data_IF_136748618311
#
_entry.id   IF_136748618311
#
_cell.length_a   1.000
_cell.length_b   1.000
_cell.length_c   1.000
_cell.angle_alpha   90.00
_cell.angle_beta   90.00
_cell.angle_gamma   90.00
#
_symmetry.space_group_name_H-M   'P 1'
#
loop_
_entity.id
_entity.type
_entity.pdbx_description
1 polymer ?
#
# COMPACT_ATOMS: atom_id res chain seq x y z
N UNK A 1 9.62 -0.54 14.99
CA UNK A 1 9.74 0.48 14.04
C UNK A 1 9.90 1.61 14.41
N UNK A 2 11.43 1.92 14.84
CA UNK A 2 11.87 3.35 15.03
C UNK A 2 12.63 3.97 13.99
N UNK A 3 12.90 3.49 13.19
CA UNK A 3 12.98 4.54 12.01
C UNK A 3 12.66 4.55 10.82
N UNK A 4 12.79 5.20 10.04
CA UNK A 4 11.50 5.93 8.65
C UNK A 4 12.85 6.68 7.59
N UNK A 5 12.49 6.26 6.46
CA UNK A 5 12.90 6.61 5.19
C UNK A 5 11.90 7.93 4.54
N UNK A 6 12.15 8.88 4.06
CA UNK A 6 11.13 9.57 2.92
C UNK A 6 11.41 9.23 1.52
N UNK A 7 10.80 9.00 0.38
CA UNK A 7 10.53 8.87 -0.75
C UNK A 7 9.52 9.70 -1.12
N UNK A 8 9.94 11.08 -1.90
CA UNK A 8 9.50 12.13 -2.33
C UNK A 8 9.66 12.19 -3.60
N UNK A 9 8.25 12.03 -4.87
CA UNK A 9 8.14 12.23 -5.80
C UNK A 9 8.36 13.88 -6.61
N UNK A 10 9.28 13.75 -7.71
CA UNK A 10 9.60 15.39 -8.05
C UNK A 10 8.81 15.65 -9.39
N UNK A 11 7.98 16.67 -9.35
CA UNK A 11 7.28 17.12 -10.32
C UNK A 11 7.88 16.93 -11.77
N UNK A 12 7.13 16.27 -12.59
CA UNK A 12 7.78 16.02 -13.88
C UNK A 12 6.20 16.21 -15.06
N UNK A 13 7.05 16.97 -16.24
CA UNK A 13 5.68 17.58 -16.80
C UNK A 13 5.16 16.55 -17.68
N UNK A 14 5.94 14.96 -18.20
CA UNK A 14 5.81 13.96 -18.81
C UNK A 14 4.82 13.18 -17.96
N UNK A 15 4.96 12.78 -16.87
CA UNK A 15 4.27 11.97 -15.56
C UNK A 15 3.39 13.02 -14.29
N UNK A 16 2.10 12.69 -14.81
CA UNK A 16 1.69 12.46 -13.38
C UNK A 16 2.14 11.91 -11.85
N UNK A 17 1.53 12.47 -11.11
CA UNK A 17 2.25 11.83 -9.57
C UNK A 17 1.76 10.84 -9.42
N UNK A 18 0.24 10.51 -9.89
CA UNK A 18 -0.19 9.07 -9.68
C UNK A 18 0.69 7.85 -10.32
N UNK A 19 0.86 8.11 -11.51
CA UNK A 19 1.75 7.26 -12.59
C UNK A 19 3.01 6.90 -11.39
N UNK A 20 3.91 7.92 -11.18
CA UNK A 20 5.04 8.38 -11.05
C UNK A 20 5.14 6.75 -9.10
N UNK A 21 4.06 7.63 -8.84
CA UNK A 21 3.32 6.65 -7.28
C UNK A 21 3.29 5.20 -7.63
N UNK A 22 2.67 4.82 -8.69
CA UNK A 22 2.38 3.43 -9.25
C UNK A 22 3.28 2.61 -9.41
N UNK A 23 4.30 3.59 -10.29
CA UNK A 23 5.71 2.50 -10.77
C UNK A 23 6.31 2.94 -9.57
N UNK A 24 6.69 3.97 -8.39
CA UNK A 24 7.58 3.46 -7.88
C UNK A 24 7.80 2.34 -6.40
N UNK A 25 6.03 2.21 -6.40
CA UNK A 25 5.29 1.15 -5.52
C UNK A 25 5.55 -0.28 -5.95
N UNK A 26 5.09 -0.22 -7.81
CA UNK A 26 5.38 -1.72 -8.49
C UNK A 26 6.84 -1.86 -7.99
N UNK A 27 7.90 -0.89 -7.93
CA UNK A 27 9.28 -1.65 -7.77
C UNK A 27 9.14 -1.60 -6.24
N UNK A 28 8.86 -0.71 -5.29
CA UNK A 28 9.27 -1.06 -3.65
C UNK A 28 8.44 -3.01 -3.51
N UNK A 29 7.47 -2.87 -4.02
CA UNK A 29 6.34 -4.49 -3.77
C UNK A 29 7.67 -5.60 -4.13
N UNK A 30 7.99 -5.17 -4.86
CA UNK A 30 9.23 -6.50 -5.54
C UNK A 30 10.24 -6.54 -4.96
N UNK A 31 11.04 -6.00 -4.51
CA UNK A 31 11.85 -5.57 -4.15
C UNK A 31 12.00 -6.08 -2.20
N UNK A 32 10.56 -5.36 -1.77
CA UNK A 32 10.33 -5.50 0.14
C UNK A 32 10.14 -7.20 -0.24
N UNK A 33 9.56 -7.49 -1.09
CA UNK A 33 9.16 -9.40 -1.03
C UNK A 33 10.36 -10.11 -1.52
N UNK A 34 11.55 -9.68 -1.96
CA UNK A 34 13.05 -10.56 -2.23
C UNK A 34 13.68 -10.50 -0.95
N UNK A 35 13.99 -8.80 -0.29
CA UNK A 35 15.31 -8.77 0.51
C UNK A 35 14.72 -8.57 2.18
N UNK A 36 13.37 -7.90 2.28
CA UNK A 36 12.24 -7.69 3.36
C UNK A 36 11.15 -7.96 3.76
N UNK A 37 10.94 -9.21 3.15
CA UNK A 37 9.36 -9.81 3.48
C UNK A 37 8.83 -9.24 4.60
N UNK A 38 7.57 -8.46 4.87
CA UNK A 38 7.27 -8.44 5.96
C UNK A 38 8.10 -7.49 7.05
N UNK A 39 8.97 -7.01 6.98
CA UNK A 39 9.95 -6.16 8.02
C UNK A 39 10.10 -4.50 7.72
N UNK A 40 9.24 -4.46 6.50
CA UNK A 40 9.35 -2.96 6.12
C UNK A 40 7.93 -2.75 5.84
N UNK A 41 7.18 -1.95 6.57
CA UNK A 41 6.08 -1.14 6.72
C UNK A 41 5.48 0.01 5.98
N UNK A 42 4.51 1.01 5.08
CA UNK A 42 5.05 1.97 4.30
C UNK A 42 3.64 3.01 5.15
N UNK A 43 3.64 3.96 4.70
CA UNK A 43 2.49 5.43 4.89
C UNK A 43 2.80 6.12 3.93
N UNK A 44 1.79 7.28 3.58
CA UNK A 44 1.28 8.15 3.01
C UNK A 44 1.11 9.55 3.58
N UNK A 45 2.32 10.24 3.99
CA UNK A 45 2.25 11.41 4.87
C UNK A 45 1.15 12.64 3.80
N UNK A 46 1.39 12.69 2.94
CA UNK A 46 0.47 13.58 2.50
C UNK A 46 -0.65 13.20 1.66
N UNK A 47 -1.31 12.04 2.36
CA UNK A 47 -2.76 11.51 2.03
C UNK A 47 -3.58 12.75 1.83
N UNK A 48 -4.79 13.21 0.99
CA UNK A 48 -5.63 13.95 1.14
C UNK A 48 -7.02 13.67 -0.09
N UNK A 49 -7.65 13.49 0.67
CA UNK A 49 -9.47 12.67 -0.10
C UNK A 49 -9.14 11.63 -0.93
N UNK A 50 -9.06 11.32 -1.76
CA UNK A 50 -8.86 9.98 -2.71
C UNK A 50 -7.91 10.30 -3.39
N UNK A 51 -6.21 10.94 -3.17
CA UNK A 51 -4.93 10.78 -3.46
C UNK A 51 -4.14 10.21 -2.64
N UNK A 52 -3.02 9.66 -2.13
CA UNK A 52 -2.05 9.18 -1.51
C UNK A 52 -1.27 9.95 -1.50
N UNK A 53 -0.65 11.01 -2.23
CA UNK A 53 0.00 12.12 -2.59
C UNK A 53 1.44 11.85 -2.94
N UNK A 54 2.40 12.58 -3.25
CA UNK A 54 3.50 12.09 -3.86
C UNK A 54 5.00 11.83 -2.69
N UNK A 55 4.38 11.80 -1.59
CA UNK A 55 5.05 11.24 -0.83
C UNK A 55 5.03 9.73 0.13
N UNK A 56 5.96 8.74 -0.05
CA UNK A 56 6.02 7.13 0.19
C UNK A 56 6.92 6.98 1.37
N UNK A 57 6.70 7.17 2.74
CA UNK A 57 7.19 6.81 3.62
C UNK A 57 7.38 5.21 3.82
N UNK A 58 8.48 4.76 3.94
CA UNK A 58 8.96 3.53 4.33
C UNK A 58 9.38 3.74 5.89
N UNK A 59 9.20 2.75 7.07
CA UNK A 59 9.00 2.03 7.85
C UNK A 59 9.37 0.98 8.67
N UNK A 60 10.42 1.00 9.36
CA UNK A 60 11.06 -0.30 10.31
C UNK A 60 11.95 -0.52 11.18
N UNK A 61 12.98 -1.43 11.39
CA UNK A 61 14.35 -1.14 11.76
C UNK A 61 15.29 -1.05 10.70
N UNK A 62 16.44 -0.20 11.58
CA UNK A 62 17.70 0.82 10.36
C UNK A 62 18.29 -0.78 9.35
N UNK A 63 17.77 -2.14 9.78
CA UNK A 63 18.87 -2.83 9.04
C UNK A 63 17.94 -3.56 8.07
N UNK A 64 16.41 -3.72 8.51
CA UNK A 64 15.90 -3.88 6.91
C UNK A 64 15.76 -2.78 5.77
N UNK A 65 15.73 -1.53 6.65
CA UNK A 65 15.68 -0.40 5.76
C UNK A 65 16.91 -0.45 4.59
N UNK A 66 18.05 -0.83 5.03
CA UNK A 66 19.24 -0.57 4.95
C UNK A 66 19.65 -1.78 3.88
N UNK A 67 19.03 -2.89 4.19
CA UNK A 67 19.35 -4.26 3.21
C UNK A 67 17.99 -3.95 1.46
N UNK A 68 17.18 -3.08 2.34
CA UNK A 68 15.68 -2.60 1.10
C UNK A 68 16.83 -1.62 -0.08
N UNK A 69 17.59 -0.51 0.91
CA UNK A 69 18.32 0.27 -0.19
C UNK A 69 19.71 0.33 -0.50
N UNK A 70 20.38 -0.94 0.04
CA UNK A 70 21.50 -1.83 -0.82
C UNK A 70 21.29 -2.18 -1.84
N UNK A 71 19.96 -2.55 -2.16
CA UNK A 71 19.18 -3.20 -3.30
C UNK A 71 18.97 -2.18 -4.68
N UNK A 72 19.18 -2.29 -5.94
CA UNK A 72 19.23 -1.16 -6.56
C UNK A 72 17.72 -1.11 -7.16
N UNK A 73 16.89 -1.17 -6.72
CA UNK A 73 15.46 -0.79 -6.70
C UNK A 73 14.46 -0.38 -7.40
N UNK A 74 15.73 1.01 -7.34
CA UNK A 74 14.98 2.40 -7.81
C UNK A 74 15.62 3.10 -9.17
N UNK A 75 16.48 1.86 -9.84
CA UNK A 75 16.85 2.11 -11.13
C UNK A 75 15.51 2.56 -12.42
N UNK A 76 16.44 3.55 -12.44
CA UNK A 76 15.14 4.61 -13.28
C UNK A 76 14.01 4.90 -13.03
N UNK A 77 13.86 5.47 -11.53
CA UNK A 77 12.99 6.07 -10.71
C UNK A 77 13.86 7.07 -9.87
N UNK A 78 14.85 6.99 -9.78
CA UNK A 78 15.88 7.95 -8.91
C UNK A 78 15.44 9.55 -9.44
N UNK A 79 15.70 9.91 -10.76
CA UNK A 79 15.80 10.48 -11.54
C UNK A 79 14.25 11.40 -10.96
N UNK A 80 13.47 10.90 -10.78
CA UNK A 80 11.79 11.43 -10.38
C UNK A 80 11.45 11.42 -8.91
N UNK A 81 12.17 10.70 -7.88
CA UNK A 81 12.53 10.83 -7.20
C UNK A 81 13.45 11.43 -5.78
N UNK A 82 13.09 12.10 -5.10
CA UNK A 82 13.63 12.29 -3.96
C UNK A 82 14.28 10.99 -2.95
N UNK A 83 15.25 11.57 -1.94
CA UNK A 83 15.13 10.58 -1.10
C UNK A 83 15.42 11.54 0.34
N UNK A 84 15.08 10.74 1.25
CA UNK A 84 15.87 11.50 2.73
C UNK A 84 16.92 10.42 3.09
N UNK A 85 17.80 10.79 4.31
CA UNK A 85 18.55 9.54 5.17
C UNK A 85 17.66 8.96 5.93
N UNK A 86 17.69 7.41 6.11
CA UNK A 86 17.78 6.86 7.44
C UNK A 86 17.44 7.35 8.79
N UNK A 87 16.35 7.76 9.09
CA UNK A 87 16.39 8.49 10.17
C UNK A 87 15.38 7.83 11.54
N UNK A 88 15.37 8.28 12.75
CA UNK A 88 14.68 7.74 13.87
C UNK A 88 13.19 8.70 13.96
N UNK A 89 12.39 8.02 14.34
CA UNK A 89 11.32 8.64 14.22
C UNK A 89 10.97 9.56 15.25
N UNK A 90 10.54 10.94 15.58
CA UNK A 90 10.53 11.74 16.41
C UNK A 90 9.71 11.53 17.80
N UNK A 91 10.52 11.42 19.12
CA UNK A 91 9.93 11.27 20.21
C UNK A 91 8.54 12.07 20.43
N UNK A 92 7.85 10.78 20.83
CA UNK A 92 6.10 11.57 21.36
C UNK A 92 5.65 11.57 19.65
N UNK A 93 5.96 11.18 18.73
CA UNK A 93 4.88 11.25 17.65
C UNK A 93 3.68 10.34 18.19
N UNK A 94 2.70 10.52 17.01
CA UNK A 94 1.26 9.73 17.14
C UNK A 94 1.51 8.26 16.29
N UNK A 95 0.68 7.25 17.02
CA UNK A 95 0.51 6.39 15.76
C UNK A 95 -0.58 5.70 15.18
N UNK A 96 -0.53 5.09 13.70
CA UNK A 96 -2.22 5.02 13.51
C UNK A 96 -2.19 3.93 12.20
N UNK A 97 -2.73 2.83 11.75
CA UNK A 97 -2.55 1.56 11.28
C UNK A 97 -2.58 2.37 9.56
N UNK A 98 -2.31 1.42 8.99
CA UNK A 98 -2.42 1.66 7.76
C UNK A 98 -2.38 0.65 6.56
N UNK A 99 -3.74 0.61 6.31
CA UNK A 99 -4.38 -1.21 6.10
C UNK A 99 -4.69 -0.92 4.35
N UNK A 100 -4.93 -2.15 3.92
CA UNK A 100 -5.18 -2.27 2.65
C UNK A 100 -6.93 -2.94 2.81
N UNK A 101 -8.12 -2.07 2.13
CA UNK A 101 -8.95 -2.55 2.63
C UNK A 101 -9.28 -3.04 0.88
N UNK A 102 -10.03 -4.66 0.86
CA UNK A 102 -10.22 -5.51 -0.03
C UNK A 102 -11.56 -5.58 -0.20
N UNK A 103 -12.73 -5.15 -0.99
CA UNK A 103 -13.92 -5.36 -1.28
C UNK A 103 -13.82 -6.27 -2.04
N UNK A 104 -14.44 -7.63 -2.14
CA UNK A 104 -14.54 -8.33 -2.98
C UNK A 104 -16.20 -8.13 -3.65
N UNK A 105 -15.90 -8.22 -4.73
CA UNK A 105 -16.41 -7.71 -5.99
C UNK A 105 -17.93 -8.87 -6.14
N UNK A 106 -19.01 -8.37 -6.42
CA UNK A 106 -19.99 -9.01 -6.35
C UNK A 106 -20.17 -9.73 -7.42
N UNK A 107 -19.79 -9.56 -8.23
CA UNK A 107 -19.60 -9.96 -9.69
C UNK A 107 -18.87 -11.34 -9.66
N UNK A 108 -17.27 -10.91 -9.63
CA UNK A 108 -16.68 -11.98 -8.84
C UNK A 108 -17.09 -13.22 -8.02
N UNK A 109 -17.54 -12.64 -7.06
CA UNK A 109 -18.40 -13.80 -6.39
C UNK A 109 -19.33 -14.39 -6.97
N UNK A 110 -20.60 -14.03 -7.52
CA UNK A 110 -21.41 -14.71 -8.20
C UNK A 110 -20.75 -15.71 -9.18
N UNK A 111 -19.88 -15.25 -10.11
CA UNK A 111 -18.93 -16.07 -11.21
C UNK A 111 -17.96 -17.33 -10.32
N UNK A 112 -17.96 -16.99 -9.52
CA UNK A 112 -17.36 -18.19 -8.87
C UNK A 112 -18.50 -18.98 -7.94
N UNK A 113 -19.54 -18.21 -7.43
CA UNK A 113 -20.31 -19.20 -7.20
C UNK A 113 -20.63 -20.78 -8.06
N UNK A 114 -21.52 -20.04 -9.01
CA UNK A 114 -22.05 -20.51 -9.97
C UNK A 114 -20.66 -21.30 -10.47
N UNK A 115 -19.75 -21.39 -10.86
CA UNK A 115 -18.75 -22.43 -11.27
C UNK A 115 -18.30 -23.34 -10.21
N UNK A 116 -18.29 -23.35 -9.02
CA UNK A 116 -18.25 -23.61 -8.03
C UNK A 116 -19.58 -25.14 -8.20
N UNK A 117 -21.02 -24.71 -8.63
CA UNK A 117 -22.04 -25.36 -8.21
C UNK A 117 -23.10 -25.12 -6.79
N UNK A 118 -22.48 -23.92 -6.43
CA UNK A 118 -22.90 -23.79 -5.26
C UNK A 118 -24.75 -22.83 -5.44
N UNK A 119 -24.34 -22.37 -6.53
CA UNK A 119 -25.82 -21.29 -6.90
C UNK A 119 -26.61 -21.37 -8.07
N UNK A 120 -27.05 -21.26 -8.20
CA UNK A 120 -27.59 -21.06 -9.97
C UNK A 120 -27.33 -19.36 -10.29
N UNK A 121 -27.79 -18.87 -11.73
CA UNK A 121 -27.44 -17.47 -12.38
C UNK A 121 -28.14 -16.87 -11.60
N UNK A 122 -29.49 -17.25 -11.55
CA UNK A 122 -30.57 -16.63 -10.65
C UNK A 122 -30.45 -16.10 -9.40
N UNK A 123 -29.94 -17.43 -8.44
CA UNK A 123 -29.59 -17.76 -6.83
C UNK A 123 -28.43 -16.20 -6.58
N UNK A 124 -27.69 -16.70 -7.59
CA UNK A 124 -26.42 -15.80 -7.66
C UNK A 124 -26.49 -14.45 -7.53
N UNK A 125 -27.69 -14.01 -8.47
CA UNK A 125 -28.19 -12.75 -8.66
C UNK A 125 -28.69 -12.29 -7.03
N UNK A 126 -29.36 -13.19 -6.50
CA UNK A 126 -30.87 -12.35 -5.75
C UNK A 126 -29.51 -12.75 -4.14
N UNK A 127 -29.18 -13.46 -3.75
CA UNK A 127 -28.34 -13.55 -2.65
C UNK A 127 -27.04 -12.66 -2.85
N UNK A 128 -26.66 -12.41 -3.65
CA UNK A 128 -25.24 -11.42 -4.19
C UNK A 128 -25.70 -10.26 -4.44
N UNK A 129 -26.45 -9.60 -4.25
CA UNK A 129 -27.01 -8.06 -4.81
C UNK A 129 -25.89 -7.28 -4.64
N UNK A 130 -25.75 -6.01 -6.04
CA UNK A 130 -24.48 -5.48 -6.15
C UNK A 130 -24.25 -4.50 -4.57
N UNK A 131 -23.23 -4.39 -4.15
CA UNK A 131 -23.07 -3.33 -2.83
C UNK A 131 -22.24 -2.09 -3.36
N UNK A 132 -22.43 -0.91 -4.02
CA UNK A 132 -21.89 -0.06 -4.31
C UNK A 132 -20.40 0.66 -3.68
N UNK A 133 -19.67 0.36 -4.11
CA UNK A 133 -18.05 -0.23 -3.53
C UNK A 133 -18.10 1.02 -2.40
N UNK A 134 -17.80 0.29 -0.70
CA UNK A 134 -17.06 1.29 -0.02
C UNK A 134 -16.02 1.87 -0.12
N UNK A 135 -15.58 1.94 -1.37
CA UNK A 135 -13.85 1.87 -1.76
C UNK A 135 -13.96 2.93 -2.59
N UNK A 136 -15.07 3.34 -3.20
CA UNK A 136 -14.84 4.84 -3.80
C UNK A 136 -14.93 5.94 -3.20
N UNK A 137 -14.50 6.12 -1.84
CA UNK A 137 -13.75 7.22 -1.43
C UNK A 137 -12.16 6.97 -0.80
N UNK A 138 -12.10 5.78 -1.18
CA UNK A 138 -10.43 5.24 -0.41
C UNK A 138 -9.38 6.00 -1.55
N UNK A 139 -8.54 5.76 -1.14
CA UNK A 139 -7.26 6.42 -2.07
C UNK A 139 -6.57 5.00 -2.37
N UNK A 140 -6.32 4.90 -3.41
CA UNK A 140 -5.68 4.12 -4.06
C UNK A 140 -3.99 3.73 -4.73
N UNK A 141 -3.51 2.60 -4.93
CA UNK A 141 -2.38 2.48 -5.78
C UNK A 141 -2.81 1.36 -6.97
N UNK A 142 -2.44 1.87 -8.09
CA UNK A 142 -2.68 0.62 -9.30
C UNK A 142 -1.64 0.02 -9.31
N UNK A 143 -1.58 -1.08 -9.07
CA UNK A 143 -0.09 -1.97 -9.58
C UNK A 143 -0.82 -3.19 -10.71
N UNK A 144 0.52 -3.81 -11.11
CA UNK A 144 0.08 -4.80 -12.36
C UNK A 144 0.68 -5.88 -11.66
N UNK A 145 0.14 -6.94 -11.52
CA UNK A 145 0.33 -8.28 -11.08
C UNK A 145 1.29 -8.62 -11.60
N UNK A 146 2.48 -9.60 -11.49
CA UNK A 146 3.54 -10.23 -12.25
C UNK A 146 3.01 -11.58 -12.90
N UNK A 147 2.20 -12.30 -11.91
CA UNK A 147 1.69 -13.56 -11.63
C UNK A 147 0.33 -13.57 -12.99
N UNK A 148 -0.26 -12.68 -13.02
CA UNK A 148 -1.33 -12.81 -14.11
C UNK A 148 -1.66 -12.07 -15.18
N UNK A 149 -0.73 -10.60 -15.05
CA UNK A 149 -0.81 -9.41 -15.95
C UNK A 149 -1.56 -8.43 -15.23
N UNK A 150 -2.61 -9.48 -14.66
CA UNK A 150 -4.15 -8.25 -14.34
C UNK A 150 -3.16 -6.98 -13.43
N UNK A 151 -4.30 -5.84 -13.78
CA UNK A 151 -3.73 -4.62 -13.13
C UNK A 151 -4.87 -5.04 -11.90
N UNK A 152 -4.44 -3.95 -10.93
CA UNK A 152 -5.18 -4.16 -9.39
C UNK A 152 -5.55 -2.81 -8.86
N UNK A 153 -6.12 -2.17 -8.40
CA UNK A 153 -6.55 -1.26 -7.23
C UNK A 153 -6.08 -1.92 -5.99
N UNK A 154 -4.92 -1.18 -5.22
CA UNK A 154 -4.86 -1.60 -3.61
C UNK A 154 -5.24 -0.67 -3.01
N UNK A 155 -6.58 -0.68 -2.19
CA UNK A 155 -6.67 0.51 -1.35
C UNK A 155 -6.55 0.39 -0.32
N UNK A 156 -5.89 1.74 0.29
CA UNK A 156 -5.03 2.01 1.12
C UNK A 156 -6.24 3.23 2.81
N UNK A 157 -6.77 2.67 3.62
CA UNK A 157 -7.59 3.33 4.40
C UNK A 157 -6.06 3.57 5.56
N UNK A 158 -6.69 4.68 6.26
CA UNK A 158 -5.32 5.30 7.20
C UNK A 158 -6.37 5.48 8.13
N UNK A 159 -6.09 4.33 9.60
CA UNK A 159 -7.35 4.71 10.49
C UNK A 159 -7.01 6.05 11.69
N UNK A 160 -7.82 5.81 12.57
CA UNK A 160 -7.62 6.49 13.80
C UNK A 160 -6.06 7.02 14.34
N UNK A 161 -6.13 7.98 14.43
CA UNK A 161 -4.47 8.35 15.63
C UNK A 161 -5.00 7.68 17.12
N UNK A 162 -3.42 7.22 17.63
CA UNK A 162 -3.14 6.19 18.73
C UNK A 162 -2.03 6.72 19.57
N UNK A 163 -2.18 6.44 20.82
CA UNK A 163 -0.96 6.99 21.11
C UNK A 163 0.04 6.13 21.80
N UNK A 164 -0.11 4.45 21.39
CA UNK A 164 0.71 3.81 21.77
C UNK A 164 1.26 2.32 20.67
N UNK A 165 2.11 2.61 20.17
CA UNK A 165 2.58 1.70 19.45
C UNK A 165 2.40 0.05 19.39
N UNK A 166 1.27 -0.55 18.55
CA UNK A 166 0.79 -2.00 18.35
C UNK A 166 1.92 -2.83 17.25
N UNK A 167 2.09 -4.08 17.72
CA UNK A 167 2.78 -4.62 16.95
C UNK A 167 2.00 -5.78 16.17
N UNK A 168 2.44 -5.94 15.12
CA UNK A 168 1.38 -6.69 14.15
C UNK A 168 1.85 -7.15 12.70
N UNK A 169 1.35 -7.95 12.03
CA UNK A 169 1.65 -8.41 11.07
C UNK A 169 1.77 -7.45 10.09
N UNK A 170 2.99 -7.49 8.95
CA UNK A 170 2.79 -7.07 7.64
C UNK A 170 2.11 -7.58 6.66
N UNK A 171 1.39 -7.49 5.70
CA UNK A 171 1.27 -8.07 4.37
C UNK A 171 2.43 -7.47 3.03
N UNK A 172 2.08 -8.42 2.21
CA UNK A 172 3.26 -8.52 0.79
C UNK A 172 3.34 -6.78 0.68
N UNK A 173 2.48 -6.02 1.29
CA UNK A 173 2.48 -4.71 0.79
C UNK A 173 3.21 -3.42 1.57
N UNK A 174 3.27 -4.42 2.74
CA UNK A 174 4.31 -3.44 3.78
C UNK A 174 2.49 -2.67 4.41
N UNK A 175 1.57 -3.02 4.36
CA UNK A 175 0.37 -2.54 5.49
C UNK A 175 -0.04 -3.58 6.11
N UNK A 176 -0.91 -3.26 7.52
CA UNK A 176 -1.48 -3.81 8.61
C UNK A 176 -2.37 -3.16 8.67
N UNK A 177 -3.59 -4.11 8.97
CA UNK A 177 -4.98 -4.27 10.04
C UNK A 177 -4.54 -3.71 11.66
N UNK A 178 -3.16 -4.07 12.24
CA UNK A 178 -3.00 -4.06 13.51
C UNK A 178 -1.97 -3.73 13.87
N UNK A 179 -0.78 -3.79 12.86
CA UNK A 179 0.44 -2.69 13.16
C UNK A 179 0.37 -1.50 12.71
N UNK A 180 0.50 -1.22 13.87
CA UNK A 180 0.56 0.67 13.75
C UNK A 180 2.14 1.46 13.75
N UNK A 181 2.23 2.21 12.79
CA UNK A 181 3.42 3.10 12.19
C UNK A 181 3.29 4.20 12.85
N UNK A 182 4.39 4.73 13.21
CA UNK A 182 4.56 6.39 13.47
C UNK A 182 4.40 7.33 12.48
N UNK A 183 3.41 8.41 12.79
CA UNK A 183 2.69 9.29 11.90
C UNK A 183 3.28 10.62 12.26
N UNK A 184 3.81 11.88 11.29
CA UNK A 184 4.23 12.77 11.51
C UNK A 184 4.40 13.67 10.38
#
# INVERSE_FOLDING_TARGET
>A
MECYLDIQLLPDPEFNEQTLLNALFAKFHRAMNKVAQGKVAVSFPDVKNKRLGGKLRLHGRAEPLNTLMAENWLQGMKDYCSFSDIKEAPAGCKYRVVKRVQVKSAHNKRKRSIAKGWLTEIEAIKQIPENPLATDKLPYLEVKSLSNSNRMRVYVEHGSLMDQPLQGKLNSYGLSAEATIPWF
#
